data_IF_959965640246
#
_entry.id   IF_959965640246
#
_cell.length_a   1.000
_cell.length_b   1.000
_cell.length_c   1.000
_cell.angle_alpha   90.00
_cell.angle_beta   90.00
_cell.angle_gamma   90.00
#
_symmetry.space_group_name_H-M   'P 1'
#
loop_
_entity.id
_entity.type
_entity.pdbx_description
1 polymer ?
#
# COMPACT_ATOMS: atom_id res chain seq x y z
N UNK A 1 -32.72 -39.48 8.50
CA UNK A 1 -32.01 -39.44 7.36
C UNK A 1 -31.31 -38.68 6.82
N UNK A 2 -30.45 -38.04 6.73
CA UNK A 2 -29.73 -36.84 6.33
C UNK A 2 -29.34 -36.50 4.95
N UNK A 3 -29.80 -35.94 4.02
CA UNK A 3 -30.15 -36.13 2.73
C UNK A 3 -28.71 -35.97 1.96
N UNK A 4 -28.40 -36.92 1.55
CA UNK A 4 -27.56 -37.21 0.57
C UNK A 4 -27.17 -36.15 -0.89
N UNK A 5 -28.20 -35.30 -1.55
CA UNK A 5 -28.65 -34.65 -1.93
C UNK A 5 -27.83 -33.65 -1.96
N UNK A 6 -27.74 -32.82 -0.63
CA UNK A 6 -27.29 -31.45 -0.31
C UNK A 6 -25.72 -31.73 -0.49
N UNK A 7 -25.36 -32.74 0.31
CA UNK A 7 -24.04 -33.10 0.05
C UNK A 7 -23.28 -32.70 -1.70
N UNK A 8 -23.96 -33.50 -2.39
CA UNK A 8 -23.27 -33.50 -4.04
C UNK A 8 -23.36 -32.38 -4.52
N UNK A 9 -24.60 -31.45 -4.19
CA UNK A 9 -24.71 -29.74 -4.93
C UNK A 9 -23.47 -28.88 -4.08
N UNK A 10 -22.92 -29.18 -2.87
CA UNK A 10 -22.07 -28.21 -2.04
C UNK A 10 -20.83 -28.81 -2.63
N UNK A 11 -20.61 -30.26 -2.79
CA UNK A 11 -18.88 -30.97 -3.67
C UNK A 11 -18.96 -29.79 -5.24
N UNK A 12 -20.30 -29.89 -6.00
CA UNK A 12 -20.17 -29.39 -7.56
C UNK A 12 -19.91 -28.04 -7.67
N UNK A 13 -20.73 -27.42 -6.98
CA UNK A 13 -20.50 -26.06 -7.22
C UNK A 13 -19.97 -25.03 -6.46
N UNK A 14 -19.11 -25.62 -4.78
CA UNK A 14 -19.05 -24.60 -4.16
C UNK A 14 -19.86 -23.73 -3.70
N UNK A 15 -19.27 -22.88 -2.71
CA UNK A 15 -19.94 -21.83 -1.62
C UNK A 15 -20.94 -21.32 -1.98
N UNK A 16 -21.28 -20.85 -3.64
CA UNK A 16 -22.18 -20.39 -4.35
C UNK A 16 -23.43 -21.09 -4.71
N UNK A 17 -23.77 -22.23 -3.90
CA UNK A 17 -24.59 -22.76 -4.33
C UNK A 17 -26.10 -22.97 -3.12
N UNK A 18 -25.85 -21.97 -1.96
CA UNK A 18 -26.60 -22.00 -0.58
C UNK A 18 -27.19 -21.11 -0.72
N UNK A 19 -27.39 -19.99 -1.71
CA UNK A 19 -28.52 -19.02 -1.40
C UNK A 19 -29.82 -19.12 -2.16
N UNK A 20 -30.20 -20.40 -2.26
CA UNK A 20 -31.35 -19.97 -3.79
C UNK A 20 -32.18 -21.46 -3.01
N UNK A 21 -33.16 -21.66 -1.86
CA UNK A 21 -34.25 -22.28 -1.76
C UNK A 21 -34.83 -22.84 -0.41
N UNK A 22 -35.07 -22.30 0.71
CA UNK A 22 -35.94 -22.99 1.76
C UNK A 22 -37.02 -21.80 2.70
N UNK A 23 -38.18 -21.82 2.20
CA UNK A 23 -39.28 -22.07 3.49
C UNK A 23 -40.44 -20.92 3.54
N UNK A 24 -41.07 -21.12 3.59
CA UNK A 24 -42.62 -20.27 4.14
C UNK A 24 -42.59 -19.74 5.12
N UNK A 25 -43.17 -18.30 4.50
CA UNK A 25 -43.57 -17.06 6.17
C UNK A 25 -43.78 -15.78 5.43
N UNK A 26 -45.08 -15.42 5.11
CA UNK A 26 -45.73 -14.43 4.79
C UNK A 26 -44.62 -13.18 5.18
N UNK A 27 -44.64 -11.66 4.61
CA UNK A 27 -44.01 -10.16 4.79
C UNK A 27 -44.08 -9.83 3.76
N UNK A 28 -45.28 -9.49 3.21
CA UNK A 28 -45.76 -8.06 2.26
C UNK A 28 -44.44 -7.37 1.62
N UNK A 29 -44.13 -7.34 0.46
CA UNK A 29 -43.69 -6.15 -0.03
C UNK A 29 -44.33 -6.26 -1.70
N UNK A 30 -45.18 -5.10 -2.23
CA UNK A 30 -46.06 -4.63 -3.47
C UNK A 30 -45.23 -4.92 -4.70
N UNK A 31 -45.39 -5.88 -5.65
CA UNK A 31 -46.06 -6.07 -6.66
C UNK A 31 -44.80 -5.37 -7.86
N UNK A 32 -43.92 -6.50 -8.33
CA UNK A 32 -43.86 -6.75 -9.62
C UNK A 32 -43.79 -8.47 -9.96
N UNK A 33 -44.65 -8.76 -10.43
CA UNK A 33 -45.22 -10.23 -11.11
C UNK A 33 -43.96 -10.32 -12.08
N UNK A 34 -43.16 -10.09 -12.80
CA UNK A 34 -42.33 -10.75 -14.13
C UNK A 34 -42.02 -12.20 -13.98
N UNK A 35 -42.74 -13.17 -14.79
CA UNK A 35 -42.94 -14.06 -14.80
C UNK A 35 -41.67 -14.34 -16.37
N UNK A 36 -40.82 -15.88 -14.99
CA UNK A 36 -39.77 -16.12 -16.05
C UNK A 36 -39.86 -16.26 -17.61
N UNK A 37 -41.37 -16.58 -18.07
CA UNK A 37 -41.56 -16.69 -19.67
C UNK A 37 -41.20 -15.43 -20.39
N UNK A 38 -41.56 -14.43 -19.51
CA UNK A 38 -41.37 -12.66 -20.24
C UNK A 38 -40.18 -11.98 -20.05
N UNK A 39 -39.30 -12.84 -19.31
CA UNK A 39 -37.78 -12.42 -19.58
C UNK A 39 -37.11 -13.32 -20.90
N UNK A 40 -37.36 -14.25 -20.96
CA UNK A 40 -36.98 -15.17 -22.27
C UNK A 40 -37.56 -14.72 -23.67
N UNK A 41 -38.85 -14.06 -23.57
CA UNK A 41 -39.14 -13.45 -24.84
C UNK A 41 -38.28 -11.89 -25.28
N UNK A 42 -38.36 -11.40 -24.25
CA UNK A 42 -37.51 -9.79 -24.62
C UNK A 42 -36.13 -9.93 -24.77
N UNK A 43 -35.41 -11.43 -24.09
CA UNK A 43 -34.58 -11.91 -25.01
C UNK A 43 -33.97 -12.31 -26.39
N UNK A 44 -35.12 -12.80 -26.54
CA UNK A 44 -35.25 -13.61 -27.84
C UNK A 44 -34.93 -12.90 -29.28
N UNK A 45 -35.12 -11.80 -29.25
CA UNK A 45 -35.36 -10.63 -30.58
C UNK A 45 -33.72 -9.84 -30.69
N UNK A 46 -32.56 -10.34 -29.76
CA UNK A 46 -31.46 -9.62 -29.64
C UNK A 46 -30.33 -10.80 -30.34
N UNK A 47 -30.68 -12.12 -30.27
CA UNK A 47 -29.99 -12.93 -30.64
C UNK A 47 -30.53 -14.12 -31.67
N UNK A 48 -30.99 -13.65 -32.71
CA UNK A 48 -31.41 -14.29 -33.51
C UNK A 48 -29.55 -14.21 -34.68
N UNK A 49 -28.95 -15.52 -34.07
CA UNK A 49 -27.42 -15.50 -34.81
C UNK A 49 -26.63 -16.23 -33.85
N UNK A 50 -26.82 -18.04 -34.00
CA UNK A 50 -25.87 -18.86 -33.70
C UNK A 50 -24.40 -18.46 -32.29
N UNK A 51 -24.69 -18.26 -31.24
CA UNK A 51 -23.51 -17.71 -30.37
C UNK A 51 -22.77 -19.04 -30.16
N UNK A 52 -23.00 -20.62 -30.75
CA UNK A 52 -22.06 -21.93 -30.20
C UNK A 52 -20.68 -21.98 -31.45
N UNK A 53 -20.95 -21.23 -32.66
CA UNK A 53 -20.02 -21.12 -33.45
C UNK A 53 -18.65 -20.40 -33.15
N UNK A 54 -19.21 -18.72 -32.84
CA UNK A 54 -18.12 -18.20 -32.52
C UNK A 54 -17.67 -18.00 -31.29
N UNK A 55 -17.49 -19.25 -30.53
CA UNK A 55 -17.05 -19.42 -29.40
C UNK A 55 -15.76 -20.59 -29.64
N UNK A 56 -15.99 -21.08 -30.03
CA UNK A 56 -14.95 -22.43 -30.75
C UNK A 56 -14.12 -22.15 -32.06
N UNK A 57 -14.23 -20.61 -32.62
CA UNK A 57 -13.66 -20.38 -33.95
C UNK A 57 -12.24 -19.87 -33.39
N UNK A 58 -11.36 -20.07 -33.74
CA UNK A 58 -10.17 -19.16 -33.23
C UNK A 58 -9.79 -17.89 -33.15
N UNK A 59 -9.47 -16.70 -32.08
CA UNK A 59 -9.47 -15.87 -32.29
C UNK A 59 -8.37 -15.09 -30.84
N UNK A 60 -7.79 -15.97 -30.31
CA UNK A 60 -7.23 -15.40 -29.17
C UNK A 60 -6.10 -14.41 -29.81
N UNK A 61 -6.66 -13.15 -29.38
CA UNK A 61 -5.45 -11.64 -29.27
C UNK A 61 -4.91 -12.10 -28.03
N UNK A 62 -4.05 -13.14 -28.10
CA UNK A 62 -3.40 -12.81 -26.80
C UNK A 62 -2.67 -11.87 -26.90
N UNK A 63 -2.58 -10.79 -26.14
CA UNK A 63 -1.97 -9.71 -26.30
C UNK A 63 -0.76 -9.74 -26.36
N UNK A 64 0.54 -9.16 -27.65
CA UNK A 64 1.25 -9.11 -27.42
C UNK A 64 1.98 -8.11 -26.31
N UNK A 65 2.02 -8.80 -25.11
CA UNK A 65 2.85 -8.05 -24.52
C UNK A 65 3.93 -7.40 -24.85
N UNK A 66 4.14 -5.89 -24.97
CA UNK A 66 5.09 -4.84 -25.41
C UNK A 66 6.32 -5.39 -24.56
N UNK A 67 7.22 -6.21 -24.95
CA UNK A 67 8.07 -6.77 -24.21
C UNK A 67 8.81 -5.24 -23.59
N UNK A 68 8.31 -5.30 -22.40
CA UNK A 68 8.76 -4.01 -21.20
C UNK A 68 9.34 -4.82 -20.53
N UNK A 69 11.14 -4.09 -19.99
CA UNK A 69 11.66 -5.08 -19.01
C UNK A 69 11.32 -4.42 -17.54
N UNK A 70 11.45 -5.75 -16.65
CA UNK A 70 10.99 -5.86 -15.22
C UNK A 70 11.24 -4.94 -14.47
N UNK A 71 9.82 -4.28 -13.53
CA UNK A 71 10.17 -2.99 -12.89
C UNK A 71 11.15 -2.91 -11.77
N UNK A 72 12.02 -2.21 -10.93
CA UNK A 72 12.77 -2.21 -9.92
C UNK A 72 11.87 -1.57 -8.76
N UNK A 73 11.88 -1.93 -7.62
CA UNK A 73 11.23 -1.83 -6.52
C UNK A 73 12.27 -1.30 -5.59
N UNK A 74 11.85 -0.06 -4.92
CA UNK A 74 13.26 0.53 -4.07
C UNK A 74 12.32 0.96 -2.77
N UNK A 75 12.21 1.02 -1.57
CA UNK A 75 12.26 1.58 -0.57
C UNK A 75 12.76 2.64 0.12
N UNK A 76 12.00 3.68 0.01
CA UNK A 76 12.92 5.37 0.58
C UNK A 76 12.46 5.19 2.17
N UNK A 77 12.95 5.29 3.04
CA UNK A 77 13.04 5.73 4.72
C UNK A 77 13.10 7.21 4.80
N UNK A 78 12.01 7.57 4.91
CA UNK A 78 11.84 9.12 5.25
C UNK A 78 11.87 9.55 6.73
N UNK A 79 12.38 10.47 7.50
CA UNK A 79 12.12 11.11 8.61
C UNK A 79 10.98 12.13 8.37
N UNK A 80 10.08 12.41 9.61
CA UNK A 80 8.82 12.66 9.53
C UNK A 80 9.59 14.90 9.42
N UNK A 81 10.56 15.02 9.45
CA UNK A 81 10.82 16.67 8.77
C UNK A 81 11.20 16.46 7.77
N UNK A 82 11.55 15.20 6.73
CA UNK A 82 11.42 15.15 5.27
C UNK A 82 10.19 14.99 4.88
N UNK A 83 9.37 14.06 5.46
CA UNK A 83 7.94 14.31 5.08
C UNK A 83 7.61 15.28 4.96
N UNK A 84 7.21 16.37 6.29
CA UNK A 84 6.80 17.29 6.53
C UNK A 84 6.91 18.91 5.12
N UNK A 85 8.69 18.82 5.17
CA UNK A 85 8.31 20.05 4.10
C UNK A 85 8.94 19.33 2.57
N UNK A 86 8.92 18.43 2.40
CA UNK A 86 9.56 17.38 0.66
C UNK A 86 10.77 17.84 1.34
N UNK A 87 11.26 17.11 0.43
CA UNK A 87 12.72 16.55 0.11
C UNK A 87 13.11 16.29 -1.10
N UNK A 88 14.48 16.49 -1.66
CA UNK A 88 15.24 15.89 -3.17
C UNK A 88 16.21 14.69 -2.13
N UNK A 89 15.70 13.37 -2.79
CA UNK A 89 16.84 12.39 -2.67
C UNK A 89 17.61 11.93 -3.72
N UNK A 90 18.86 11.83 -3.97
CA UNK A 90 19.85 10.97 -4.87
C UNK A 90 19.73 9.52 -4.73
N UNK A 91 19.04 8.81 -5.27
CA UNK A 91 19.10 7.02 -5.05
C UNK A 91 19.80 6.52 -6.03
N UNK A 92 20.73 5.61 -5.63
CA UNK A 92 22.01 5.01 -6.41
C UNK A 92 20.94 3.47 -7.06
N UNK A 93 20.72 3.15 -8.18
CA UNK A 93 19.88 2.27 -8.21
C UNK A 93 21.25 1.60 -9.12
N UNK A 94 20.77 -0.37 -9.37
CA UNK A 94 21.54 -0.90 -10.49
C UNK A 94 20.51 -1.47 -11.20
N UNK A 95 20.68 -0.77 -12.26
CA UNK A 95 19.73 -1.19 -13.52
C UNK A 95 20.14 -2.59 -14.46
N UNK A 96 19.83 -3.31 -15.12
CA UNK A 96 19.77 -4.21 -15.95
C UNK A 96 19.84 -3.31 -17.42
N UNK A 97 20.61 -3.09 -18.42
CA UNK A 97 20.87 -2.74 -18.89
C UNK A 97 21.03 -3.49 -20.57
N UNK A 98 21.29 -3.24 -21.96
CA UNK A 98 21.59 -4.16 -23.24
C UNK A 98 22.92 -3.71 -22.78
N UNK A 99 24.01 -4.37 -23.51
CA UNK A 99 25.64 -4.06 -23.61
C UNK A 99 25.67 -3.48 -25.01
N UNK A 100 26.50 -2.23 -24.91
CA UNK A 100 26.75 -1.55 -25.89
C UNK A 100 27.17 -2.25 -26.95
N UNK A 101 26.45 -2.86 -27.89
CA UNK A 101 27.15 -3.78 -29.67
C UNK A 101 26.41 -5.27 -28.89
N UNK A 102 25.66 -5.33 -28.02
CA UNK A 102 24.89 -6.42 -28.37
C UNK A 102 24.02 -7.34 -29.54
N UNK A 103 24.38 -7.84 -29.78
CA UNK A 103 23.40 -7.99 -31.49
C UNK A 103 22.88 -9.06 -31.43
N UNK A 104 21.41 -8.73 -31.46
CA UNK A 104 20.60 -10.74 -31.56
C UNK A 104 20.27 -11.12 -32.94
N UNK A 105 20.32 -12.10 -33.02
CA UNK A 105 19.75 -13.03 -34.24
C UNK A 105 18.66 -13.45 -34.12
N UNK A 106 17.72 -13.78 -34.83
CA UNK A 106 16.43 -14.42 -34.80
C UNK A 106 16.85 -15.89 -34.55
N UNK A 107 15.66 -16.64 -33.69
CA UNK A 107 15.78 -17.61 -33.18
C UNK A 107 15.75 -18.45 -34.24
N UNK A 108 16.54 -19.43 -34.71
CA UNK A 108 16.15 -20.77 -35.87
C UNK A 108 15.17 -22.03 -35.28
N UNK A 109 15.22 -21.94 -34.76
CA UNK A 109 14.35 -22.99 -34.21
C UNK A 109 12.45 -22.40 -34.06
N UNK A 110 12.29 -21.46 -33.50
CA UNK A 110 10.76 -20.67 -33.80
C UNK A 110 10.59 -19.29 -34.90
N UNK A 111 11.65 -19.22 -35.39
CA UNK A 111 11.98 -18.23 -36.74
C UNK A 111 11.09 -17.03 -36.07
N UNK A 112 11.61 -16.49 -35.05
CA UNK A 112 11.05 -15.38 -34.03
C UNK A 112 9.66 -15.16 -33.49
N UNK A 113 8.71 -16.67 -33.42
CA UNK A 113 8.02 -16.51 -32.89
C UNK A 113 7.77 -16.92 -31.72
N UNK A 114 9.24 -17.24 -30.89
CA UNK A 114 8.61 -17.29 -29.61
C UNK A 114 8.50 -19.12 -28.92
N UNK A 115 7.71 -19.13 -29.73
CA UNK A 115 6.80 -20.43 -29.36
C UNK A 115 6.76 -21.74 -30.36
N UNK A 116 7.15 -23.27 -30.36
CA UNK A 116 7.38 -24.05 -31.48
C UNK A 116 6.16 -24.99 -31.09
N UNK A 117 5.53 -25.05 -32.47
CA UNK A 117 4.22 -26.07 -32.19
C UNK A 117 4.58 -27.75 -32.39
N UNK A 118 4.77 -27.96 -31.60
CA UNK A 118 4.72 -29.89 -31.94
C UNK A 118 3.36 -30.57 -32.02
N UNK A 119 3.22 -31.24 -33.03
CA UNK A 119 2.59 -31.79 -33.28
C UNK A 119 2.64 -33.42 -33.25
N UNK A 120 2.02 -34.25 -31.97
CA UNK A 120 2.22 -35.49 -31.65
C UNK A 120 0.89 -36.19 -32.40
N UNK A 121 0.99 -37.23 -33.19
CA UNK A 121 0.03 -38.43 -33.36
C UNK A 121 -0.36 -38.90 -32.41
N UNK A 122 -1.67 -38.70 -32.13
CA UNK A 122 -2.28 -39.60 -31.18
C UNK A 122 -3.30 -40.36 -31.53
N UNK A 123 -3.59 -41.82 -30.89
CA UNK A 123 -4.85 -42.87 -31.78
C UNK A 123 -6.33 -41.83 -32.09
N UNK A 124 -6.54 -40.81 -31.77
CA UNK A 124 -7.46 -40.12 -31.81
C UNK A 124 -7.70 -38.88 -33.14
N UNK A 125 -6.11 -39.09 -33.98
CA UNK A 125 -5.82 -38.03 -34.53
C UNK A 125 -4.35 -37.15 -34.31
N UNK A 126 -4.22 -35.90 -34.87
CA UNK A 126 -3.12 -35.18 -34.57
C UNK A 126 -3.54 -34.08 -33.57
N UNK A 127 -2.84 -33.35 -32.89
CA UNK A 127 -2.92 -32.94 -31.44
C UNK A 127 -1.39 -31.98 -31.55
N UNK A 128 -2.12 -31.07 -31.41
CA UNK A 128 -0.94 -29.80 -31.73
C UNK A 128 -0.96 -28.98 -30.83
N UNK A 129 0.26 -29.21 -30.02
CA UNK A 129 0.72 -28.34 -28.18
C UNK A 129 1.44 -27.29 -28.86
N UNK A 130 1.48 -25.86 -28.79
CA UNK A 130 2.15 -25.07 -28.60
C UNK A 130 2.97 -25.04 -27.13
N UNK A 131 4.55 -24.87 -27.26
CA UNK A 131 5.07 -24.52 -25.97
C UNK A 131 6.24 -23.71 -26.14
N UNK A 132 6.64 -23.01 -25.12
CA UNK A 132 7.49 -22.20 -25.21
C UNK A 132 9.16 -22.34 -25.64
N UNK A 133 9.79 -21.61 -26.63
CA UNK A 133 10.61 -22.12 -27.18
C UNK A 133 11.91 -22.19 -26.15
N UNK A 134 12.34 -23.68 -26.38
CA UNK A 134 13.58 -24.17 -25.18
C UNK A 134 14.87 -23.40 -25.23
N UNK A 135 14.93 -22.54 -27.02
CA UNK A 135 16.45 -22.34 -27.36
C UNK A 135 16.05 -20.51 -26.78
N UNK A 136 15.15 -19.86 -26.97
CA UNK A 136 14.80 -18.50 -26.60
C UNK A 136 14.40 -18.22 -25.91
N UNK A 137 13.59 -18.83 -24.76
CA UNK A 137 12.71 -18.72 -23.66
C UNK A 137 11.48 -17.74 -23.97
N UNK A 138 10.86 -17.89 -25.20
CA UNK A 138 10.05 -17.04 -25.74
C UNK A 138 10.38 -15.74 -26.19
N UNK A 139 11.36 -15.16 -26.12
CA UNK A 139 11.85 -14.16 -26.65
C UNK A 139 12.16 -13.78 -28.33
N UNK A 140 12.12 -14.79 -28.89
CA UNK A 140 12.37 -15.26 -30.89
C UNK A 140 13.18 -15.02 -30.75
N UNK A 141 14.43 -14.07 -30.24
CA UNK A 141 16.24 -13.82 -30.53
C UNK A 141 16.77 -14.24 -29.34
N UNK A 142 18.10 -15.15 -30.03
CA UNK A 142 19.16 -15.42 -29.69
C UNK A 142 20.93 -14.64 -29.99
N UNK A 143 21.27 -14.05 -28.76
CA UNK A 143 21.99 -13.69 -28.75
C UNK A 143 23.45 -13.97 -29.63
N UNK A 144 23.69 -13.18 -30.61
CA UNK A 144 24.89 -13.26 -31.53
C UNK A 144 26.21 -13.15 -31.70
N UNK A 145 26.05 -11.49 -31.17
CA UNK A 145 27.86 -11.06 -30.88
C UNK A 145 27.16 -10.67 -29.22
N UNK A 146 28.13 -11.14 -28.27
CA UNK A 146 28.25 -10.93 -27.02
C UNK A 146 29.49 -10.03 -26.96
N UNK A 147 29.04 -8.96 -26.54
CA UNK A 147 30.28 -7.81 -25.89
C UNK A 147 31.23 -8.37 -24.87
N UNK A 148 32.34 -8.46 -24.07
CA UNK A 148 33.00 -8.73 -23.00
C UNK A 148 32.34 -7.81 -22.09
N UNK A 149 32.07 -8.60 -20.47
CA UNK A 149 31.96 -8.61 -19.40
C UNK A 149 30.08 -8.18 -19.35
N UNK A 150 29.30 -9.04 -20.48
CA UNK A 150 27.94 -9.16 -20.73
C UNK A 150 27.29 -10.28 -19.90
N UNK A 151 26.46 -10.81 -19.77
CA UNK A 151 25.83 -12.19 -19.12
C UNK A 151 25.76 -12.81 -20.44
N UNK A 152 25.01 -13.77 -20.20
CA UNK A 152 24.56 -15.26 -21.26
C UNK A 152 23.58 -14.23 -22.20
N UNK A 153 23.01 -13.45 -21.47
CA UNK A 153 21.92 -12.99 -22.36
C UNK A 153 22.36 -11.54 -22.93
N UNK A 154 23.11 -11.10 -22.90
CA UNK A 154 23.65 -9.67 -23.61
C UNK A 154 23.43 -8.52 -22.44
N UNK A 155 23.17 -9.10 -21.49
CA UNK A 155 23.09 -7.59 -20.43
C UNK A 155 23.95 -7.55 -19.41
N UNK A 156 23.75 -6.39 -19.28
CA UNK A 156 25.13 -5.80 -17.88
C UNK A 156 24.37 -4.96 -17.02
N UNK A 157 24.79 -4.83 -15.36
CA UNK A 157 24.39 -4.40 -14.22
C UNK A 157 24.92 -2.85 -14.43
N UNK A 158 24.41 -2.09 -15.08
CA UNK A 158 24.72 -0.64 -15.29
C UNK A 158 23.93 0.24 -13.49
N UNK A 159 24.94 0.87 -12.55
CA UNK A 159 24.86 1.38 -11.32
C UNK A 159 24.30 3.01 -11.88
N UNK A 160 23.52 3.76 -11.74
CA UNK A 160 22.94 4.77 -12.21
C UNK A 160 22.30 5.51 -10.57
N UNK A 161 22.51 6.77 -10.74
CA UNK A 161 22.10 7.66 -9.78
C UNK A 161 20.75 8.58 -9.88
N UNK A 162 19.75 8.44 -9.37
CA UNK A 162 18.71 9.42 -9.66
C UNK A 162 18.12 10.18 -9.27
N UNK A 163 17.88 11.04 -9.40
CA UNK A 163 17.02 12.37 -8.53
C UNK A 163 15.64 12.27 -8.20
N UNK A 164 14.80 11.80 -7.43
CA UNK A 164 13.78 11.58 -6.49
C UNK A 164 13.26 12.51 -5.79
N UNK A 165 12.00 13.81 -5.68
CA UNK A 165 12.02 14.80 -5.72
C UNK A 165 10.00 13.80 -4.79
N UNK A 166 10.78 14.11 -3.94
CA UNK A 166 9.57 13.74 -2.54
C UNK A 166 9.00 14.69 -2.61
N UNK A 167 7.23 14.49 -2.29
CA UNK A 167 6.33 15.56 -2.25
C UNK A 167 6.10 15.36 -0.47
N UNK A 168 5.95 16.82 0.04
CA UNK A 168 5.29 16.46 1.48
C UNK A 168 4.14 15.97 1.56
N UNK A 169 4.18 15.48 2.77
CA UNK A 169 3.06 14.68 3.05
C UNK A 169 2.61 13.30 2.45
N UNK A 170 4.25 12.84 2.20
CA UNK A 170 3.35 11.45 1.62
C UNK A 170 3.39 10.25 2.93
N UNK A 171 2.78 9.18 3.03
CA UNK A 171 2.39 8.51 3.89
C UNK A 171 3.60 7.32 3.80
N UNK A 172 3.58 6.38 4.91
CA UNK A 172 4.00 5.03 4.83
C UNK A 172 2.78 4.02 3.63
N UNK A 173 3.34 2.89 3.32
CA UNK A 173 2.83 2.52 2.05
C UNK A 173 2.73 3.35 0.89
N UNK A 174 2.92 4.94 0.63
CA UNK A 174 2.10 5.66 -0.92
C UNK A 174 3.65 5.18 -1.36
N UNK A 175 3.17 5.18 -2.52
CA UNK A 175 4.26 5.13 -3.94
C UNK A 175 4.46 6.00 -5.03
N UNK A 176 5.46 6.18 -5.27
CA UNK A 176 5.68 7.20 -6.81
C UNK A 176 6.74 6.27 -7.55
N UNK A 177 5.93 6.18 -8.78
CA UNK A 177 6.68 5.37 -10.14
C UNK A 177 7.24 6.59 -11.13
N UNK A 178 8.14 5.88 -11.41
CA UNK A 178 9.37 6.86 -12.83
C UNK A 178 9.38 6.13 -13.66
N UNK A 179 8.89 6.78 -14.69
CA UNK A 179 8.76 5.95 -15.80
C UNK A 179 10.16 5.73 -16.28
N UNK A 180 10.16 4.52 -17.04
CA UNK A 180 11.81 4.00 -18.00
C UNK A 180 12.71 4.06 -17.01
N UNK A 181 12.87 3.77 -15.78
CA UNK A 181 14.17 3.58 -14.62
C UNK A 181 14.06 2.40 -14.38
N UNK A 182 13.24 1.26 -15.22
CA UNK A 182 13.72 0.24 -14.43
C UNK A 182 14.79 -0.57 -14.90
N UNK A 183 14.72 -2.13 -15.44
CA UNK A 183 15.52 -3.13 -15.84
C UNK A 183 15.01 -3.14 -17.48
N UNK A 184 15.88 -2.90 -18.47
CA UNK A 184 15.45 -3.31 -19.71
C UNK A 184 15.39 -4.43 -20.01
N UNK A 185 14.60 -4.81 -21.28
CA UNK A 185 14.42 -6.11 -21.60
C UNK A 185 14.74 -6.69 -22.79
N UNK A 186 15.59 -7.65 -23.57
CA UNK A 186 15.98 -7.54 -24.77
C UNK A 186 15.89 -6.88 -25.85
N UNK A 187 14.70 -6.54 -25.92
CA UNK A 187 14.75 -5.30 -26.80
C UNK A 187 15.03 -3.80 -26.81
N UNK A 188 15.63 -3.85 -25.46
CA UNK A 188 15.93 -2.47 -24.90
C UNK A 188 14.94 -1.60 -24.31
N UNK A 189 13.64 -2.06 -24.33
CA UNK A 189 12.45 -1.20 -23.87
C UNK A 189 12.69 -1.79 -21.96
N UNK A 190 12.82 -0.20 -21.75
CA UNK A 190 12.58 -0.21 -19.84
C UNK A 190 11.27 0.12 -19.17
N UNK A 191 11.63 -0.79 -18.40
CA UNK A 191 10.94 -0.98 -17.07
C UNK A 191 10.92 0.38 -15.94
N UNK A 192 9.87 -0.03 -15.14
CA UNK A 192 9.70 1.85 -13.89
C UNK A 192 10.29 0.95 -12.80
N UNK A 193 10.91 2.78 -12.28
CA UNK A 193 11.43 2.32 -11.08
C UNK A 193 9.82 2.76 -9.78
N UNK A 194 9.76 1.73 -9.07
CA UNK A 194 8.68 2.03 -8.11
C UNK A 194 9.37 2.08 -6.62
N UNK A 195 9.04 3.56 -6.37
CA UNK A 195 9.89 4.22 -4.81
C UNK A 195 8.56 3.82 -4.25
N UNK A 196 8.76 2.97 -2.80
CA UNK A 196 7.68 2.82 -2.00
C UNK A 196 8.22 3.87 -0.34
N UNK A 197 7.30 4.07 -0.06
CA UNK A 197 7.66 5.54 1.15
C UNK A 197 7.32 4.80 1.87
N UNK A 198 8.69 4.75 3.05
CA UNK A 198 8.35 4.03 4.21
C UNK A 198 8.97 5.25 6.07
N UNK A 199 7.96 5.21 5.99
CA UNK A 199 8.18 6.10 7.45
C UNK A 199 9.13 5.64 8.23
N UNK A 200 10.23 6.39 9.11
CA UNK A 200 11.39 6.52 9.70
C UNK A 200 10.32 6.58 11.26
N UNK A 201 10.60 5.75 12.31
CA UNK A 201 10.36 5.69 13.69
C UNK A 201 11.04 7.14 14.35
N UNK A 202 10.28 7.92 14.97
CA UNK A 202 10.85 9.05 15.78
C UNK A 202 10.89 9.01 17.35
N UNK A 203 11.50 9.44 17.96
CA UNK A 203 11.99 9.61 19.17
C UNK A 203 10.26 10.09 19.59
N UNK A 204 10.26 11.22 19.21
CA UNK A 204 9.49 11.76 20.26
C UNK A 204 7.65 11.93 19.98
N UNK A 205 7.52 11.49 18.17
CA UNK A 205 6.22 11.91 17.62
C UNK A 205 6.30 10.37 17.37
N UNK A 206 4.86 10.54 17.50
CA UNK A 206 4.14 9.37 16.80
C UNK A 206 2.64 10.47 15.92
N UNK A 207 2.49 9.98 14.32
CA UNK A 207 2.15 9.80 13.28
C UNK A 207 0.44 9.59 13.66
N UNK A 208 -0.62 10.40 13.05
CA UNK A 208 -1.81 9.89 13.14
C UNK A 208 -2.49 10.64 12.01
N UNK A 209 -2.31 9.59 11.31
CA UNK A 209 -3.01 10.62 9.85
C UNK A 209 -2.13 11.69 9.49
N UNK A 210 -2.45 12.85 9.52
CA UNK A 210 -2.01 14.28 9.48
C UNK A 210 -1.68 14.55 10.50
N UNK A 211 -1.91 14.62 11.38
CA UNK A 211 -1.68 15.12 12.82
C UNK A 211 -0.49 13.78 13.37
N UNK A 212 0.33 14.58 14.76
CA UNK A 212 1.54 14.48 15.32
C UNK A 212 0.81 14.56 16.83
N UNK A 213 1.50 13.16 17.38
CA UNK A 213 1.02 13.66 18.60
C UNK A 213 2.89 13.37 19.11
N UNK A 214 2.80 14.49 20.54
CA UNK A 214 3.80 14.46 21.27
C UNK A 214 3.35 14.13 22.83
N UNK A 215 3.65 13.59 23.71
CA UNK A 215 3.46 13.71 24.98
C UNK A 215 5.03 14.39 25.88
N UNK A 216 4.19 15.18 26.30
CA UNK A 216 5.00 16.00 27.28
C UNK A 216 4.97 15.74 28.70
N UNK A 217 5.75 15.87 29.38
CA UNK A 217 5.83 15.97 31.00
C UNK A 217 6.05 17.56 31.98
N UNK A 218 5.29 17.76 32.45
CA UNK A 218 5.21 19.20 33.19
C UNK A 218 5.16 18.72 34.48
N UNK A 219 6.08 19.97 35.14
CA UNK A 219 6.02 19.35 36.84
C UNK A 219 4.65 20.25 37.67
N UNK A 220 4.48 19.54 38.82
CA UNK A 220 3.03 19.74 39.32
C UNK A 220 2.65 20.98 39.71
N UNK A 221 4.07 22.44 39.60
CA UNK A 221 3.69 23.78 40.25
C UNK A 221 2.99 24.03 38.77
N UNK A 222 3.56 23.94 37.56
CA UNK A 222 3.43 24.20 35.97
C UNK A 222 1.88 23.73 35.66
N UNK A 223 1.92 22.50 36.33
CA UNK A 223 0.39 22.28 36.10
C UNK A 223 -0.76 23.02 36.53
N UNK A 224 -0.65 23.50 38.08
CA UNK A 224 -1.49 24.40 39.03
C UNK A 224 -1.35 25.87 38.35
N UNK A 225 0.18 26.37 38.05
CA UNK A 225 0.11 27.63 37.79
C UNK A 225 -0.27 27.84 36.38
N UNK A 226 -0.13 26.99 35.45
CA UNK A 226 0.21 27.47 34.34
C UNK A 226 1.24 27.37 33.85
N UNK A 227 1.98 27.46 32.34
CA UNK A 227 3.15 28.58 31.55
C UNK A 227 3.21 28.53 30.51
N UNK A 228 4.82 28.61 30.25
CA UNK A 228 5.08 28.37 28.89
C UNK A 228 6.23 27.43 28.97
N UNK A 229 6.38 26.52 27.28
CA UNK A 229 7.05 25.46 27.46
C UNK A 229 7.56 25.41 25.89
N UNK A 230 8.60 25.18 25.70
CA UNK A 230 9.02 25.18 24.10
C UNK A 230 9.25 23.24 23.81
N UNK A 231 8.61 22.84 22.98
CA UNK A 231 7.91 21.73 22.56
C UNK A 231 9.03 21.71 21.31
N UNK A 232 9.19 20.14 20.57
CA UNK A 232 9.81 19.96 19.62
C UNK A 232 8.55 20.02 18.59
N UNK A 233 8.48 20.28 17.55
CA UNK A 233 7.46 20.62 16.31
C UNK A 233 8.56 19.84 14.91
N UNK A 234 7.57 19.23 14.27
CA UNK A 234 8.20 18.66 12.76
C UNK A 234 9.20 20.37 11.78
N UNK A 235 8.77 21.25 12.31
CA UNK A 235 9.62 22.33 11.85
C UNK A 235 10.79 23.05 12.77
N UNK A 236 10.92 22.23 13.63
CA UNK A 236 11.78 23.19 14.55
C UNK A 236 11.31 22.91 15.92
N UNK A 237 11.20 24.70 16.55
CA UNK A 237 10.87 24.73 17.99
C UNK A 237 9.75 25.49 18.04
N UNK A 238 8.39 25.26 19.40
CA UNK A 238 7.37 26.56 19.16
C UNK A 238 6.77 26.24 20.85
N UNK A 239 6.72 27.65 21.34
CA UNK A 239 6.33 27.92 22.73
C UNK A 239 4.81 27.33 22.73
N UNK A 240 4.79 26.58 23.86
CA UNK A 240 3.36 26.01 24.10
C UNK A 240 2.72 26.61 25.46
N UNK A 241 1.56 27.38 25.09
CA UNK A 241 1.17 27.71 26.52
C UNK A 241 -0.09 27.15 27.23
N UNK A 242 1.10 26.44 28.31
CA UNK A 242 -0.06 25.70 29.63
C UNK A 242 -0.98 26.80 30.48
N UNK A 243 -2.37 26.39 30.17
CA UNK A 243 -3.14 26.74 31.13
C UNK A 243 -3.21 26.79 32.40
N UNK A 244 -3.35 27.46 33.40
CA UNK A 244 -3.29 26.98 34.98
C UNK A 244 -4.38 26.16 35.29
N UNK A 245 -4.21 24.87 35.75
CA UNK A 245 -5.30 24.13 36.38
C UNK A 245 -5.40 22.65 35.37
N UNK A 246 -4.14 22.47 34.27
CA UNK A 246 -4.27 21.67 33.57
C UNK A 246 -4.75 20.12 34.10
N UNK A 247 -4.87 19.06 33.21
CA UNK A 247 -5.36 18.04 34.41
C UNK A 247 -4.84 16.92 33.48
N UNK A 248 -3.98 16.17 34.53
CA UNK A 248 -2.95 15.23 33.55
C UNK A 248 -3.62 14.45 32.66
N UNK A 249 -2.92 14.04 31.06
CA UNK A 249 -3.61 13.17 30.26
C UNK A 249 -4.29 14.51 29.10
N UNK A 250 -4.66 15.81 29.64
CA UNK A 250 -5.77 16.60 28.96
C UNK A 250 -4.29 16.82 27.44
N UNK A 251 -5.19 17.22 26.49
CA UNK A 251 -4.59 17.33 25.14
C UNK A 251 -4.50 18.80 24.74
N UNK A 252 -3.38 19.59 24.48
CA UNK A 252 -3.17 20.36 23.69
C UNK A 252 -3.09 20.61 22.32
N UNK A 253 -3.78 21.32 21.35
CA UNK A 253 -3.71 21.45 20.08
C UNK A 253 -2.39 22.73 19.61
N UNK A 254 -1.88 22.32 18.95
CA UNK A 254 -1.11 23.34 18.25
C UNK A 254 -1.49 23.47 17.29
N UNK A 255 -2.53 24.17 16.08
CA UNK A 255 -2.96 24.71 14.65
C UNK A 255 -1.81 24.55 13.64
N UNK A 256 -2.19 23.71 12.81
CA UNK A 256 -1.26 23.73 11.38
C UNK A 256 0.51 23.45 11.71
N UNK A 257 0.63 22.67 12.76
CA UNK A 257 1.48 21.89 13.02
C UNK A 257 1.89 20.50 12.95
N UNK A 258 1.33 20.04 12.30
CA UNK A 258 0.82 18.50 11.62
C UNK A 258 1.89 18.52 10.38
N UNK A 259 1.25 17.62 9.72
CA UNK A 259 1.77 17.08 8.24
C UNK A 259 0.84 17.82 7.57
N UNK A 260 1.44 18.56 5.97
CA UNK A 260 1.02 18.85 5.00
C UNK A 260 -0.28 17.95 4.38
N UNK A 261 -1.50 17.64 3.90
CA UNK A 261 -2.35 16.91 3.18
C UNK A 261 -1.60 16.68 1.96
N UNK A 262 -1.60 15.21 1.13
CA UNK A 262 -1.18 15.70 -0.30
C UNK A 262 -2.13 15.94 -0.96
N UNK A 263 -1.97 16.72 -2.11
CA UNK A 263 -2.53 17.45 -2.50
C UNK A 263 -3.47 19.03 -2.42
N UNK A 264 -3.36 19.10 -1.05
CA UNK A 264 -4.00 20.09 -0.56
C UNK A 264 -2.84 21.18 0.33
N UNK A 265 -3.46 22.41 0.66
CA UNK A 265 -2.46 23.52 1.33
C UNK A 265 -3.05 23.75 2.64
N UNK A 266 -3.68 22.39 3.36
CA UNK A 266 -4.10 22.24 4.57
C UNK A 266 -3.30 20.74 5.29
N UNK A 267 -2.89 21.73 6.54
CA UNK A 267 -1.98 20.82 7.56
C UNK A 267 -2.52 20.68 8.31
N UNK A 268 -2.32 19.56 9.32
CA UNK A 268 -2.88 18.88 10.47
C UNK A 268 -2.04 19.66 11.30
N UNK A 269 -2.35 18.80 12.50
CA UNK A 269 -2.21 19.91 14.15
C UNK A 269 -1.56 18.76 14.56
N UNK A 270 -0.57 19.09 15.62
CA UNK A 270 0.40 18.97 16.73
C UNK A 270 -0.74 18.50 17.99
N UNK A 271 -0.53 17.50 18.83
CA UNK A 271 -1.84 17.08 19.61
C UNK A 271 -0.53 16.88 20.46
N UNK A 272 -0.69 17.66 21.57
CA UNK A 272 0.48 17.50 22.58
C UNK A 272 -0.43 16.66 23.91
N UNK A 273 -0.27 15.89 24.42
CA UNK A 273 -0.83 15.44 25.49
C UNK A 273 -0.12 15.57 27.13
N UNK A 274 -0.14 16.28 28.13
CA UNK A 274 0.33 16.81 28.60
C UNK A 274 0.27 15.78 29.80
N UNK A 275 1.50 15.17 30.86
CA UNK A 275 1.23 14.52 31.78
C UNK A 275 2.35 15.38 32.65
N UNK A 276 1.56 14.51 34.14
CA UNK A 276 2.27 15.53 35.15
C UNK A 276 3.05 14.76 35.67
N UNK A 277 4.45 15.06 36.12
CA UNK A 277 5.51 14.56 36.27
C UNK A 277 5.75 14.64 37.79
N UNK A 278 5.38 13.40 38.52
CA UNK A 278 5.46 13.20 40.34
C UNK A 278 6.84 12.29 40.91
N UNK A 279 7.42 13.36 41.00
CA UNK A 279 8.81 12.83 41.56
C UNK A 279 8.84 11.35 43.08
N UNK A 280 9.15 10.58 43.17
CA UNK A 280 9.03 9.51 44.27
C UNK A 280 10.10 9.96 44.65
N UNK A 281 10.93 10.69 44.90
CA UNK A 281 12.03 10.98 46.27
C UNK A 281 12.12 12.82 46.43
N UNK A 282 11.67 13.34 47.62
CA UNK A 282 11.21 14.09 47.93
C UNK A 282 12.38 14.86 49.11
N UNK A 283 13.23 15.98 49.40
CA UNK A 283 13.91 16.31 50.00
C UNK A 283 12.82 16.77 51.81
N UNK A 284 13.26 16.74 52.95
CA UNK A 284 12.41 16.67 54.22
C UNK A 284 12.07 18.41 54.10
N UNK A 285 12.85 19.20 53.41
CA UNK A 285 12.46 20.21 53.04
C UNK A 285 10.83 20.80 52.32
N UNK A 286 10.96 19.88 50.81
CA UNK A 286 9.76 19.82 50.28
C UNK A 286 8.51 19.30 50.50
N UNK A 287 8.62 17.97 51.40
CA UNK A 287 7.98 17.31 52.20
C UNK A 287 7.31 18.41 53.18
N UNK A 288 7.81 19.30 53.96
CA UNK A 288 7.03 20.14 55.03
C UNK A 288 6.11 21.14 53.94
N UNK A 289 6.70 21.61 53.21
CA UNK A 289 6.27 22.50 51.91
C UNK A 289 4.70 21.81 51.56
N UNK A 290 4.94 20.51 50.94
CA UNK A 290 3.68 19.81 50.41
C UNK A 290 2.46 19.61 51.69
N UNK A 291 2.88 19.82 53.04
CA UNK A 291 2.30 19.32 54.51
C UNK A 291 1.40 20.79 54.56
N UNK A 292 2.09 21.50 53.98
CA UNK A 292 1.34 22.93 54.39
C UNK A 292 0.08 23.24 53.26
N UNK A 293 0.67 23.20 52.22
CA UNK A 293 0.27 23.17 50.58
C UNK A 293 -1.35 21.98 50.66
N UNK A 294 -1.29 20.73 51.43
CA UNK A 294 -2.17 19.88 52.20
C UNK A 294 -2.99 20.86 53.12
N UNK A 295 -3.21 21.81 53.85
CA UNK A 295 -4.06 21.93 54.96
C UNK A 295 -4.50 23.33 54.20
N UNK A 296 -4.25 23.85 53.22
CA UNK A 296 -4.66 25.25 52.58
C UNK A 296 -5.68 24.70 51.31
N UNK A 297 -5.34 23.40 50.88
CA UNK A 297 -6.12 22.50 49.37
C UNK A 297 -7.77 22.09 50.39
N UNK A 298 -8.78 22.24 49.46
CA UNK A 298 -9.87 21.82 50.04
C UNK A 298 -9.63 19.83 49.73
N UNK A 299 -10.50 19.70 50.23
CA UNK A 299 -10.62 18.08 50.45
C UNK A 299 -11.00 17.60 48.98
N UNK A 300 -10.87 16.09 48.28
CA UNK A 300 -11.36 15.95 47.21
C UNK A 300 -13.01 15.16 47.37
N UNK A 301 -14.22 16.14 46.91
CA UNK A 301 -15.18 15.66 47.04
C UNK A 301 -15.77 14.13 46.66
N UNK A 302 -15.01 13.79 45.91
CA UNK A 302 -15.67 12.51 44.69
C UNK A 302 -14.09 11.24 44.62
N UNK A 303 -13.30 11.08 45.11
CA UNK A 303 -12.39 10.42 45.13
C UNK A 303 -12.64 8.98 44.37
N UNK A 304 -13.73 8.17 44.42
CA UNK A 304 -14.10 7.04 43.68
C UNK A 304 -14.94 6.99 42.48
N UNK A 305 -14.56 6.48 41.51
CA UNK A 305 -15.43 6.71 40.42
C UNK A 305 -15.39 5.19 39.41
N UNK A 306 -16.71 5.03 39.21
CA UNK A 306 -16.84 2.91 39.05
C UNK A 306 -16.15 3.53 37.42
N UNK A 307 -15.39 2.32 37.33
CA UNK A 307 -14.77 1.78 35.95
C UNK A 307 -15.49 1.03 35.20
N UNK A 308 -16.15 2.06 34.11
CA UNK A 308 -17.31 1.11 33.11
C UNK A 308 -16.07 0.17 31.88
N UNK A 309 -15.44 -1.21 32.04
CA UNK A 309 -15.29 -2.12 31.67
C UNK A 309 -16.17 -2.64 29.75
#
# INVERSE_FOLDING_TARGET
MSDDQKRSQYDQFGHAGVGMGGGPGQGDFSGFHMSMDDIFSQFGDIFGGSPFESIFGGGGRQSRSRGRGSDISVRLHLSYEEIAKGVEKKIKINKTILAPGAEFTTCPTCHGQGQVSTVQKTILGHMQTTSICPHCEGSGKRIGNRPAGSGPDGMIKKEKTIKIKVPPGVEDGNYMTINGQGNEDINGHPGDLIVMFAEKDHVHFVRDGEHVLLEVRVSYPMAVEGGKIEIPTLDGKAELKIPSGIQPGQVLRMRGKGFPRLRSRATGDQLVKVQVDIPTKISKSVKKTIEKLKTELDPIKKPFTKIDI
#
